data_IF_458995865394
#
_entry.id   IF_458995865394
#
_cell.length_a   1.000
_cell.length_b   1.000
_cell.length_c   1.000
_cell.angle_alpha   90.00
_cell.angle_beta   90.00
_cell.angle_gamma   90.00
#
_symmetry.space_group_name_H-M   'P 1'
#
loop_
_entity.id
_entity.type
_entity.pdbx_description
1 polymer ?
#
# COMPACT_ATOMS: atom_id res chain seq x y z
N UNK A 1 3.87 2.43 -4.89
CA UNK A 1 4.03 4.06 -5.44
C UNK A 1 3.70 4.48 -3.82
N UNK A 2 3.08 3.65 -2.49
CA UNK A 2 2.53 4.66 -1.56
C UNK A 2 3.41 4.24 -0.18
N UNK A 3 4.17 3.89 -0.04
CA UNK A 3 5.74 3.73 0.80
C UNK A 3 5.73 4.66 1.45
N UNK A 4 6.19 5.83 0.73
CA UNK A 4 6.35 7.40 1.20
C UNK A 4 5.29 7.87 2.26
N UNK A 5 6.04 8.28 3.67
CA UNK A 5 4.59 8.97 4.57
C UNK A 5 4.64 10.37 3.99
N UNK A 6 5.41 10.89 3.24
CA UNK A 6 4.98 12.46 2.51
C UNK A 6 4.43 12.76 1.22
N UNK A 7 4.04 11.33 0.72
CA UNK A 7 3.10 11.52 -0.71
C UNK A 7 3.88 12.20 -1.88
N UNK A 8 5.46 11.95 -1.29
CA UNK A 8 5.90 12.47 -2.57
C UNK A 8 6.52 11.97 -4.10
N UNK A 9 6.16 10.41 -4.05
CA UNK A 9 5.87 9.65 -5.29
C UNK A 9 4.93 10.14 -5.82
N UNK A 10 5.37 10.42 -7.36
CA UNK A 10 4.56 10.71 -8.14
C UNK A 10 4.34 10.05 -9.76
N UNK A 11 3.85 9.85 -10.74
CA UNK A 11 3.53 9.74 -11.78
C UNK A 11 4.09 11.19 -13.28
N UNK A 12 5.65 11.66 -13.57
CA UNK A 12 5.58 12.64 -14.31
C UNK A 12 4.72 12.55 -15.65
N UNK A 13 3.38 13.38 -15.72
CA UNK A 13 2.88 13.24 -16.90
C UNK A 13 3.51 13.48 -18.26
N UNK A 14 4.80 13.68 -18.32
CA UNK A 14 5.54 13.75 -19.68
C UNK A 14 5.84 12.53 -19.92
N UNK A 15 6.66 11.93 -19.46
CA UNK A 15 7.51 10.69 -19.43
C UNK A 15 6.95 9.47 -18.98
N UNK A 16 5.60 9.30 -18.14
CA UNK A 16 5.21 8.32 -17.57
C UNK A 16 5.69 7.69 -16.65
N UNK A 17 6.89 8.24 -16.02
CA UNK A 17 8.01 7.44 -14.83
C UNK A 17 7.70 7.82 -13.48
N UNK A 18 7.89 6.89 -12.54
CA UNK A 18 7.56 7.25 -11.57
C UNK A 18 8.66 8.45 -11.05
N UNK A 19 8.45 9.34 -10.26
CA UNK A 19 8.90 10.30 -9.99
C UNK A 19 8.94 10.74 -8.68
N UNK A 20 10.05 10.91 -7.71
CA UNK A 20 10.34 11.53 -6.58
C UNK A 20 11.62 11.91 -6.05
N UNK A 21 11.30 12.95 -5.25
CA UNK A 21 12.87 13.82 -4.52
C UNK A 21 14.00 12.21 -4.63
N UNK A 22 14.75 12.96 -5.51
CA UNK A 22 15.87 12.48 -6.05
C UNK A 22 16.93 13.35 -5.27
N UNK A 23 16.92 14.30 -4.21
CA UNK A 23 17.69 14.63 -3.72
C UNK A 23 18.51 15.45 -4.66
N UNK A 24 18.19 16.27 -5.40
CA UNK A 24 18.28 16.97 -6.40
C UNK A 24 19.93 16.05 -7.04
N UNK A 25 19.87 14.93 -7.55
CA UNK A 25 21.33 14.07 -7.77
C UNK A 25 22.13 14.68 -8.35
N UNK A 26 21.22 15.40 -9.76
CA UNK A 26 22.18 16.32 -11.02
C UNK A 26 22.43 17.68 -10.74
N UNK A 27 22.03 17.85 -9.29
CA UNK A 27 22.72 19.42 -8.92
C UNK A 27 23.86 18.85 -7.81
N UNK A 28 23.74 18.43 -7.36
CA UNK A 28 25.12 17.73 -5.99
C UNK A 28 26.14 16.85 -6.66
N UNK A 29 25.49 16.65 -7.46
CA UNK A 29 27.21 16.11 -8.17
C UNK A 29 27.80 17.04 -8.96
N UNK A 30 26.88 18.15 -9.59
CA UNK A 30 27.77 19.46 -9.92
C UNK A 30 28.52 20.64 -8.14
N UNK A 31 27.80 20.22 -7.22
CA UNK A 31 28.50 20.98 -5.71
C UNK A 31 27.08 22.02 -6.19
N UNK A 32 26.42 21.91 -6.48
CA UNK A 32 25.28 22.63 -7.01
C UNK A 32 24.20 22.31 -5.49
N UNK A 33 23.65 23.36 -4.53
CA UNK A 33 22.84 22.95 -3.53
C UNK A 33 21.24 22.26 -4.11
N UNK A 34 20.42 21.63 -3.18
CA UNK A 34 19.18 20.89 -3.91
C UNK A 34 18.54 22.14 -4.09
N UNK A 35 17.54 22.55 -5.23
CA UNK A 35 16.83 23.74 -5.79
C UNK A 35 15.71 23.89 -4.78
N UNK A 36 15.05 23.26 -3.96
CA UNK A 36 14.41 23.73 -2.24
C UNK A 36 15.64 24.38 -1.22
N UNK A 37 16.62 24.11 -1.37
CA UNK A 37 17.36 25.08 -0.40
C UNK A 37 17.43 26.40 -0.93
N UNK A 38 17.96 26.77 -2.15
CA UNK A 38 18.30 27.67 -2.78
C UNK A 38 17.38 28.59 -3.26
N UNK A 39 15.60 28.10 -3.60
CA UNK A 39 14.56 29.06 -3.76
C UNK A 39 14.31 29.09 -2.59
N UNK A 40 14.38 28.96 -1.24
CA UNK A 40 13.80 29.11 0.13
C UNK A 40 14.21 30.46 0.70
N UNK A 41 13.08 31.77 0.37
CA UNK A 41 13.65 32.84 0.89
C UNK A 41 14.20 33.16 2.27
N UNK A 42 13.59 32.03 3.53
CA UNK A 42 13.46 32.40 4.92
C UNK A 42 14.73 31.07 5.24
N UNK A 43 15.45 30.58 4.44
CA UNK A 43 16.31 29.27 4.84
C UNK A 43 16.41 28.41 5.63
N UNK A 44 15.00 27.93 5.82
CA UNK A 44 14.44 27.48 6.77
C UNK A 44 14.00 25.70 6.36
N UNK A 45 14.90 25.28 4.93
CA UNK A 45 15.34 24.19 4.65
C UNK A 45 17.30 24.41 4.46
N UNK A 46 17.44 23.03 5.50
CA UNK A 46 19.25 23.45 5.25
C UNK A 46 19.28 21.67 4.49
N UNK A 47 20.22 21.34 3.79
CA UNK A 47 20.39 20.29 3.38
C UNK A 47 22.15 19.68 3.47
N UNK A 48 22.43 18.40 3.79
CA UNK A 48 24.06 18.34 3.95
C UNK A 48 23.75 16.81 4.53
N UNK A 49 25.11 17.01 4.73
CA UNK A 49 25.52 14.78 5.37
C UNK A 49 25.03 15.29 6.95
N UNK A 50 24.49 14.13 7.30
CA UNK A 50 24.20 13.89 8.64
C UNK A 50 25.72 13.12 9.28
N UNK A 51 26.02 12.38 8.40
CA UNK A 51 27.30 11.52 9.01
C UNK A 51 28.50 12.39 9.40
N UNK A 52 28.47 13.99 8.84
CA UNK A 52 29.57 14.53 8.79
C UNK A 52 28.90 15.83 10.12
N UNK A 53 30.10 15.54 11.48
CA UNK A 53 29.50 16.06 12.11
C UNK A 53 29.63 17.71 12.41
N UNK A 54 30.79 18.11 11.11
CA UNK A 54 30.49 19.43 11.06
C UNK A 54 29.81 20.31 10.08
N UNK A 55 28.90 19.71 9.57
CA UNK A 55 27.70 19.74 8.47
C UNK A 55 26.86 20.96 9.67
N UNK A 56 26.02 21.52 9.08
CA UNK A 56 25.04 23.02 9.76
C UNK A 56 23.93 21.46 9.99
N UNK A 57 23.60 20.66 9.10
CA UNK A 57 22.61 19.60 9.79
C UNK A 57 22.83 19.08 10.46
N UNK A 58 24.03 18.25 10.73
CA UNK A 58 24.76 17.65 12.13
C UNK A 58 24.11 18.25 13.60
N UNK A 59 24.82 19.81 13.45
CA UNK A 59 24.90 20.69 14.32
C UNK A 59 23.50 20.77 14.69
N UNK A 60 22.76 20.96 13.97
CA UNK A 60 20.93 21.43 13.76
C UNK A 60 20.41 20.77 14.48
N UNK A 61 20.39 19.38 14.06
CA UNK A 61 20.07 18.62 14.73
C UNK A 61 20.40 18.00 15.94
N UNK A 62 21.61 18.15 15.75
CA UNK A 62 22.37 17.72 17.92
C UNK A 62 21.81 19.01 18.67
N UNK A 63 21.56 20.00 17.81
CA UNK A 63 21.38 20.98 19.58
C UNK A 63 19.93 21.37 19.69
N UNK A 64 19.12 21.12 18.33
CA UNK A 64 17.57 21.82 18.58
C UNK A 64 16.54 20.43 18.86
N UNK A 65 15.33 20.88 19.52
CA UNK A 65 14.67 19.90 19.76
C UNK A 65 14.01 19.23 18.13
N UNK A 66 13.87 18.28 18.01
CA UNK A 66 13.96 17.96 16.64
C UNK A 66 12.78 16.52 16.55
N UNK A 67 11.58 16.99 15.79
CA UNK A 67 10.60 15.89 15.49
C UNK A 67 10.63 15.36 14.09
N UNK A 68 9.74 14.32 13.92
CA UNK A 68 9.83 13.91 12.35
C UNK A 68 8.45 12.58 12.41
N UNK A 69 8.02 13.33 10.98
CA UNK A 69 6.63 12.41 10.78
C UNK A 69 6.48 10.76 10.70
N UNK A 70 5.30 10.64 11.71
CA UNK A 70 4.82 9.17 11.87
C UNK A 70 5.94 8.53 13.16
N UNK A 71 6.26 9.22 13.64
CA UNK A 71 7.59 8.30 14.53
C UNK A 71 7.70 7.03 15.34
N UNK A 72 5.99 7.05 15.15
CA UNK A 72 5.55 5.29 15.78
C UNK A 72 5.75 4.22 14.74
N UNK A 73 5.57 4.96 13.00
CA UNK A 73 6.13 3.71 12.15
C UNK A 73 7.74 3.10 12.09
N UNK A 74 8.29 3.75 13.66
CA UNK A 74 9.91 3.04 13.70
C UNK A 74 10.60 3.35 12.17
N UNK A 75 10.38 4.34 11.40
CA UNK A 75 11.06 4.44 10.58
C UNK A 75 12.25 5.55 11.04
N UNK A 76 13.52 5.59 10.49
CA UNK A 76 14.28 6.44 10.47
C UNK A 76 14.60 7.15 9.64
N UNK A 77 13.77 8.37 8.95
CA UNK A 77 13.93 9.19 7.96
C UNK A 77 15.14 10.27 8.23
N UNK A 78 15.34 10.43 7.06
CA UNK A 78 16.55 11.91 6.69
C UNK A 78 15.79 12.90 6.94
N UNK A 79 14.62 12.95 7.46
CA UNK A 79 13.78 14.43 7.36
C UNK A 79 13.71 14.71 8.94
N UNK A 80 14.22 15.86 9.53
CA UNK A 80 13.99 16.45 10.70
C UNK A 80 13.01 17.63 10.42
N UNK A 81 12.25 17.94 11.63
CA UNK A 81 11.65 19.56 11.79
C UNK A 81 11.94 20.36 13.34
N UNK A 82 12.23 21.20 13.09
CA UNK A 82 12.65 22.01 14.60
C UNK A 82 11.02 23.19 14.43
N UNK A 83 10.79 22.55 15.67
CA UNK A 83 9.75 23.29 16.16
C UNK A 83 8.41 23.40 15.46
N UNK A 84 8.29 22.33 14.43
CA UNK A 84 7.13 21.94 13.94
C UNK A 84 6.11 21.48 15.10
N UNK A 85 4.61 22.09 15.07
CA UNK A 85 3.59 21.72 15.44
C UNK A 85 2.94 20.67 15.10
N UNK A 86 2.01 19.59 15.80
CA UNK A 86 1.47 18.27 15.53
C UNK A 86 0.93 18.77 14.47
N UNK A 87 -0.23 19.02 14.64
CA UNK A 87 -1.28 19.95 13.15
C UNK A 87 -0.43 19.54 11.81
N UNK A 88 1.15 20.15 12.11
CA UNK A 88 1.94 20.49 10.80
C UNK A 88 2.72 18.70 10.52
N UNK A 89 2.70 17.98 11.58
CA UNK A 89 3.23 16.65 11.32
C UNK A 89 2.09 15.69 10.95
N UNK A 90 1.14 15.66 11.24
CA UNK A 90 -0.07 14.48 11.06
C UNK A 90 -1.03 15.31 9.55
N UNK A 91 -0.69 15.00 8.81
CA UNK A 91 -1.32 15.50 7.20
C UNK A 91 -2.98 14.91 7.51
N UNK A 92 -3.32 14.31 8.89
CA UNK A 92 -5.10 14.21 9.00
C UNK A 92 -5.74 14.98 9.93
N UNK A 93 -4.52 15.90 10.86
CA UNK A 93 -5.21 17.15 11.54
C UNK A 93 -6.02 18.34 10.80
N UNK A 94 -6.07 18.12 9.58
CA UNK A 94 -7.34 19.05 9.11
C UNK A 94 -8.01 18.31 7.49
N UNK A 95 -9.45 18.95 7.56
CA UNK A 95 -9.88 18.38 6.70
C UNK A 95 -8.96 18.43 5.33
N UNK A 96 -9.59 17.85 4.10
CA UNK A 96 -9.18 18.12 2.65
C UNK A 96 -9.83 18.97 2.18
N UNK A 97 -9.91 20.23 2.04
CA UNK A 97 -10.76 21.15 1.10
C UNK A 97 -10.38 21.49 0.15
N UNK A 98 -10.41 21.19 -0.87
CA UNK A 98 -10.48 21.89 -2.28
C UNK A 98 -9.12 21.67 -3.08
N UNK A 99 -9.28 22.56 -3.83
CA UNK A 99 -7.60 22.66 -4.64
C UNK A 99 -6.81 23.94 -3.59
N UNK A 100 -5.34 23.56 -3.23
CA UNK A 100 -4.62 24.63 -2.41
C UNK A 100 -4.62 26.05 -2.72
N UNK A 101 -4.45 27.21 -2.31
CA UNK A 101 -4.64 28.62 -2.52
C UNK A 101 -3.99 28.60 -3.98
N UNK A 102 -2.47 28.16 -3.68
CA UNK A 102 -1.45 28.35 -5.10
C UNK A 102 -1.43 26.81 -5.79
N UNK A 103 -2.24 26.20 -5.76
CA UNK A 103 -1.96 24.62 -5.97
C UNK A 103 -2.45 24.55 -7.37
N UNK A 104 -1.57 24.69 -8.59
CA UNK A 104 -2.31 24.54 -10.04
C UNK A 104 -2.78 22.85 -10.19
N UNK A 105 -2.30 22.25 -9.51
CA UNK A 105 -2.07 20.29 -9.13
C UNK A 105 -3.72 20.44 -8.79
N UNK A 106 -5.11 20.47 -8.63
CA UNK A 106 -5.85 20.33 -8.01
C UNK A 106 -6.06 18.76 -7.70
N UNK A 107 -5.64 17.71 -9.14
CA UNK A 107 -5.68 16.26 -9.03
C UNK A 107 -4.63 15.52 -9.10
N UNK A 108 -4.72 14.10 -8.58
CA UNK A 108 -3.84 13.17 -8.50
C UNK A 108 -3.15 12.98 -9.75
N UNK A 109 -2.07 12.64 -9.56
CA UNK A 109 -1.62 11.81 -11.48
C UNK A 109 -1.56 11.02 -10.77
N UNK A 110 -1.86 9.68 -11.97
CA UNK A 110 -1.85 8.28 -12.26
C UNK A 110 -3.37 7.74 -12.40
N UNK A 111 -3.14 6.50 -12.96
CA UNK A 111 -4.75 6.11 -13.25
C UNK A 111 -5.73 6.02 -11.97
N UNK A 112 -5.53 5.93 -10.96
CA UNK A 112 -6.58 6.40 -9.97
C UNK A 112 -6.99 7.74 -8.79
N UNK A 113 -6.37 8.09 -10.29
CA UNK A 113 -6.64 10.42 -9.63
C UNK A 113 -8.06 10.16 -9.70
N UNK A 114 -9.33 9.71 -10.26
CA UNK A 114 -10.48 9.40 -10.30
C UNK A 114 -11.13 9.34 -8.74
N UNK A 115 -10.86 8.71 -8.15
CA UNK A 115 -11.39 8.96 -6.55
C UNK A 115 -11.20 9.62 -5.84
N UNK A 116 -10.49 10.69 -5.98
CA UNK A 116 -9.89 12.06 -5.05
C UNK A 116 -11.02 13.07 -5.76
N UNK A 117 -10.84 13.08 -6.80
CA UNK A 117 -11.65 14.26 -7.77
C UNK A 117 -13.16 13.81 -7.33
N UNK A 118 -13.66 12.21 -7.07
CA UNK A 118 -14.87 12.19 -6.58
C UNK A 118 -15.46 12.93 -5.14
N UNK A 119 -14.40 13.36 -4.14
CA UNK A 119 -14.50 13.98 -2.94
C UNK A 119 -14.51 15.79 -2.52
N UNK A 120 -13.61 16.02 -4.13
CA UNK A 120 -13.23 16.93 -3.92
C UNK A 120 -14.92 17.96 -4.22
N UNK A 121 -15.66 17.90 -4.58
CA UNK A 121 -16.82 18.06 -5.03
C UNK A 121 -17.83 18.20 -3.37
N UNK A 122 -17.63 18.18 -2.06
CA UNK A 122 -18.05 18.16 -1.12
C UNK A 122 -17.44 19.08 -0.08
N UNK A 123 -15.74 19.14 -0.93
CA UNK A 123 -14.91 20.24 0.39
C UNK A 123 -15.65 22.06 0.10
N UNK A 124 -16.30 21.92 1.71
CA UNK A 124 -16.80 23.41 1.77
C UNK A 124 -16.07 24.89 1.96
N UNK A 125 -15.71 25.55 0.45
CA UNK A 125 -15.31 26.53 0.15
C UNK A 125 -15.70 27.76 0.67
N UNK A 126 -17.46 28.01 0.82
CA UNK A 126 -17.92 29.14 0.93
C UNK A 126 -17.58 29.76 2.29
N UNK A 127 -17.01 29.51 3.49
CA UNK A 127 -16.84 30.16 5.20
C UNK A 127 -16.15 31.21 4.71
N UNK A 128 -14.87 31.38 4.13
CA UNK A 128 -13.53 32.44 4.08
C UNK A 128 -14.33 33.37 3.21
N UNK A 129 -14.88 33.32 2.18
CA UNK A 129 -15.04 34.56 1.29
C UNK A 129 -16.57 35.47 2.25
N UNK A 130 -17.08 34.60 3.53
CA UNK A 130 -17.90 35.45 4.21
C UNK A 130 -17.44 36.02 5.00
N UNK A 131 -16.40 35.47 5.77
CA UNK A 131 -15.65 35.64 6.96
C UNK A 131 -14.97 36.82 6.54
N UNK A 132 -14.28 37.34 5.52
CA UNK A 132 -13.69 38.40 4.72
C UNK A 132 -14.81 39.54 4.33
N UNK A 133 -15.99 38.93 3.95
CA UNK A 133 -17.16 39.97 3.24
C UNK A 133 -17.68 40.62 4.86
N UNK A 134 -17.82 39.64 5.69
CA UNK A 134 -18.62 40.13 7.45
C UNK A 134 -17.17 41.33 7.79
N UNK A 135 -16.33 40.53 7.96
CA UNK A 135 -14.90 41.46 8.46
C UNK A 135 -15.00 43.10 7.68
N UNK A 136 -14.84 43.36 6.06
CA UNK A 136 -15.28 44.30 5.71
C UNK A 136 -16.79 45.08 5.86
N UNK A 137 -17.67 43.93 6.06
CA UNK A 137 -19.08 44.82 6.62
C UNK A 137 -18.77 45.18 8.00
N UNK A 138 -18.38 44.54 8.93
CA UNK A 138 -17.67 44.99 10.35
C UNK A 138 -17.15 46.69 10.71
N UNK A 139 -16.19 46.87 9.53
CA UNK A 139 -15.23 47.86 9.55
C UNK A 139 -16.33 49.10 8.89
N UNK A 140 -16.97 49.02 8.11
CA UNK A 140 -17.93 49.82 7.16
C UNK A 140 -19.21 50.10 8.22
N UNK A 141 -19.71 49.05 8.69
CA UNK A 141 -20.93 49.34 10.17
C UNK A 141 -21.16 50.19 10.78
N UNK A 142 -22.33 51.06 11.25
CA UNK A 142 -22.44 51.49 12.47
C UNK A 142 -22.15 50.90 14.00
N UNK A 143 -21.46 52.18 14.78
CA UNK A 143 -21.57 51.20 15.89
C UNK A 143 -22.44 50.34 16.86
N UNK A 144 -23.94 50.74 16.23
CA UNK A 144 -24.33 49.99 17.06
C UNK A 144 -24.57 48.73 16.39
N UNK A 145 -24.52 48.43 15.05
CA UNK A 145 -24.26 46.99 14.47
C UNK A 145 -22.88 46.20 14.57
N UNK A 146 -21.28 46.79 15.23
CA UNK A 146 -20.37 46.43 15.07
C UNK A 146 -20.74 45.46 15.86
N UNK A 147 -21.37 45.58 17.29
CA UNK A 147 -21.28 44.95 18.38
C UNK A 147 -22.02 43.23 18.02
N UNK A 148 -23.26 43.31 17.12
CA UNK A 148 -23.49 42.17 16.34
C UNK A 148 -22.69 41.52 15.44
N UNK A 149 -21.95 42.28 14.86
CA UNK A 149 -21.15 41.51 13.78
C UNK A 149 -20.10 41.00 14.75
N UNK A 150 -19.52 41.35 15.39
CA UNK A 150 -18.29 40.87 16.14
C UNK A 150 -18.94 39.59 17.04
N UNK A 151 -20.20 39.77 17.68
CA UNK A 151 -20.66 38.50 18.44
C UNK A 151 -21.26 37.55 17.10
N UNK A 152 -21.44 37.69 15.96
CA UNK A 152 -21.26 36.67 14.99
C UNK A 152 -20.09 36.08 14.57
N UNK A 153 -18.99 36.76 14.34
CA UNK A 153 -17.58 36.72 14.43
C UNK A 153 -17.22 35.71 15.32
N UNK A 154 -17.27 35.74 16.55
CA UNK A 154 -16.70 34.80 17.32
C UNK A 154 -17.76 33.77 17.56
N UNK A 155 -18.84 33.90 17.49
CA UNK A 155 -19.42 32.25 17.49
C UNK A 155 -18.49 31.59 16.11
N UNK A 156 -18.37 32.22 15.17
CA UNK A 156 -17.88 31.51 13.89
C UNK A 156 -16.48 31.06 13.69
N UNK A 157 -15.59 31.84 14.51
CA UNK A 157 -14.63 31.68 14.47
C UNK A 157 -14.22 30.28 15.84
N UNK A 158 -15.04 30.00 16.62
CA UNK A 158 -15.23 29.44 18.00
C UNK A 158 -16.12 28.06 16.88
N UNK A 159 -16.54 28.44 15.48
CA UNK A 159 -16.86 26.84 14.60
C UNK A 159 -16.08 26.54 13.79
N UNK A 160 -14.78 27.85 13.38
CA UNK A 160 -13.99 27.58 12.42
C UNK A 160 -12.79 26.56 12.65
N UNK A 161 -12.12 26.15 12.21
CA UNK A 161 -11.26 24.66 12.30
C UNK A 161 -10.06 25.71 12.49
N UNK A 162 -9.39 25.10 14.09
CA UNK A 162 -8.09 25.80 14.10
C UNK A 162 -6.78 25.37 13.59
N UNK A 163 -7.23 24.50 12.60
CA UNK A 163 -5.99 24.57 11.75
C UNK A 163 -6.35 24.62 10.12
N UNK A 164 -5.68 25.47 9.33
CA UNK A 164 -6.33 25.19 7.83
C UNK A 164 -5.13 24.28 7.08
N UNK A 165 -5.62 23.49 5.88
CA UNK A 165 -4.26 23.60 5.15
C UNK A 165 -4.49 24.46 4.23
N UNK A 166 -3.42 25.04 3.84
CA UNK A 166 -2.68 25.62 2.67
C UNK A 166 -2.43 25.43 1.84
N UNK A 167 -1.63 24.78 1.95
CA UNK A 167 -0.13 24.01 0.55
C UNK A 167 -0.37 22.04 1.41
N UNK A 168 -0.54 21.50 0.29
CA UNK A 168 -1.21 20.03 0.51
C UNK A 168 -0.50 19.40 -0.89
N UNK A 169 0.41 18.09 -0.71
CA UNK A 169 0.53 17.16 -2.22
C UNK A 169 -1.25 16.88 -2.65
N UNK A 170 -1.48 16.59 -3.90
CA UNK A 170 -2.88 16.32 -4.44
C UNK A 170 -3.08 14.88 -3.82
N UNK A 171 -3.90 14.45 -3.07
CA UNK A 171 -4.00 13.04 -2.79
C UNK A 171 -4.23 11.82 -4.06
N UNK A 172 -3.40 10.78 -4.17
CA UNK A 172 -3.63 9.84 -5.06
C UNK A 172 -4.78 9.03 -4.98
N UNK A 173 -5.14 8.93 -4.32
CA UNK A 173 -6.24 8.36 -4.11
C UNK A 173 -6.04 6.51 -3.63
N UNK A 174 -6.85 5.79 -4.08
CA UNK A 174 -6.21 4.29 -3.73
C UNK A 174 -5.07 3.63 -4.66
N UNK A 175 -4.10 3.38 -4.39
CA UNK A 175 -2.97 2.93 -5.71
C UNK A 175 -3.06 1.66 -5.74
N UNK A 176 -3.21 0.90 -4.61
CA UNK A 176 -4.11 -0.82 -5.21
C UNK A 176 -5.31 -1.18 -5.36
N UNK A 177 -5.74 -1.13 -6.50
CA UNK A 177 -6.81 -1.34 -6.90
C UNK A 177 -7.68 -2.74 -6.85
N UNK A 178 -8.53 -3.73 -7.35
CA UNK A 178 -9.13 -4.62 -7.00
C UNK A 178 -8.00 -5.89 -7.75
N UNK A 179 -7.39 -5.58 -8.50
CA UNK A 179 -5.87 -6.09 -9.30
C UNK A 179 -5.49 -7.15 -8.18
N UNK A 180 -4.91 -6.02 -6.90
CA UNK A 180 -4.25 -6.62 -6.28
C UNK A 180 -4.85 -7.81 -5.20
N UNK A 181 -6.14 -7.56 -4.51
CA UNK A 181 -7.25 -8.48 -4.04
C UNK A 181 -7.22 -9.23 -4.48
N UNK A 182 -7.07 -9.28 -6.52
CA UNK A 182 -7.78 -10.33 -6.93
C UNK A 182 -6.53 -11.83 -7.35
N UNK A 183 -5.29 -11.06 -7.55
CA UNK A 183 -4.12 -11.84 -7.15
C UNK A 183 -3.61 -12.01 -5.83
N UNK A 184 -4.20 -11.26 -4.71
CA UNK A 184 -4.00 -12.43 -3.74
C UNK A 184 -4.74 -13.34 -3.07
N UNK A 185 -6.40 -13.41 -3.61
CA UNK A 185 -7.53 -14.06 -3.55
C UNK A 185 -7.00 -15.96 -4.59
N UNK A 186 -6.39 -15.53 -5.68
CA UNK A 186 -6.15 -16.15 -7.17
C UNK A 186 -4.66 -16.97 -6.19
N UNK A 187 -4.07 -16.53 -5.62
CA UNK A 187 -2.57 -17.14 -5.30
C UNK A 187 -3.19 -17.93 -4.04
N UNK A 188 -3.95 -17.37 -2.68
CA UNK A 188 -4.54 -18.12 -2.09
C UNK A 188 -5.24 -19.40 -1.98
N UNK A 189 -6.26 -19.34 -3.41
CA UNK A 189 -6.89 -20.70 -3.89
C UNK A 189 -5.42 -21.79 -4.22
N UNK A 190 -4.42 -21.46 -5.14
CA UNK A 190 -3.38 -21.55 -5.67
C UNK A 190 -2.62 -22.75 -4.23
N UNK A 191 -2.04 -21.50 -3.76
CA UNK A 191 -1.23 -22.03 -2.54
C UNK A 191 -2.18 -22.94 -1.87
N UNK A 192 -3.00 -22.27 -0.79
CA UNK A 192 -3.99 -22.97 0.25
C UNK A 192 -4.49 -24.25 -0.40
N UNK A 193 -5.51 -24.66 -1.70
CA UNK A 193 -5.25 -25.78 -1.93
C UNK A 193 -4.17 -27.29 -1.62
N UNK A 194 -3.35 -26.41 -2.46
CA UNK A 194 -2.05 -27.16 -2.58
C UNK A 194 -1.68 -27.67 -0.52
N UNK A 195 -1.25 -26.62 -0.23
CA UNK A 195 -1.46 -26.91 1.59
C UNK A 195 -2.24 -27.78 1.89
N UNK A 196 -3.47 -27.77 1.73
CA UNK A 196 -4.89 -27.96 2.83
C UNK A 196 -4.22 -29.83 2.28
N UNK A 197 -4.26 -30.00 1.26
CA UNK A 197 -4.58 -31.31 0.39
C UNK A 197 -2.81 -32.26 0.83
N UNK A 198 -1.77 -31.74 0.92
CA UNK A 198 -0.78 -32.36 1.32
C UNK A 198 -0.73 -31.99 2.88
N UNK A 199 -1.45 -31.69 3.75
CA UNK A 199 -1.69 -31.93 5.03
C UNK A 199 -2.45 -32.81 5.72
N UNK A 200 -3.76 -32.67 4.57
CA UNK A 200 -4.84 -33.94 4.71
C UNK A 200 -4.34 -35.22 4.30
N UNK A 201 -3.30 -35.41 3.15
CA UNK A 201 -2.82 -36.55 2.89
C UNK A 201 -1.21 -36.94 3.86
N UNK A 202 -0.30 -36.29 4.51
CA UNK A 202 0.10 -36.32 5.58
C UNK A 202 -0.58 -37.05 6.76
N UNK A 203 -1.92 -36.72 7.21
CA UNK A 203 -2.60 -36.67 8.11
C UNK A 203 -3.67 -38.28 8.31
N UNK A 204 -3.35 -38.84 6.62
CA UNK A 204 -4.15 -39.93 6.80
C UNK A 204 -5.87 -40.31 6.31
N UNK A 205 -6.07 -38.39 6.25
CA UNK A 205 -7.45 -38.00 6.27
C UNK A 205 -7.75 -38.03 4.56
N UNK A 206 -7.11 -38.31 3.61
CA UNK A 206 -7.81 -38.28 1.96
C UNK A 206 -6.27 -39.00 1.27
N UNK A 207 -6.62 -40.10 0.65
CA UNK A 207 -5.99 -41.29 -0.38
C UNK A 207 -5.73 -40.62 -1.52
N UNK A 208 -4.24 -40.01 -1.72
CA UNK A 208 -4.00 -39.37 -3.08
C UNK A 208 -4.02 -40.33 -4.35
N UNK A 209 -5.20 -40.62 -5.27
CA UNK A 209 -5.20 -40.88 -6.37
C UNK A 209 -4.74 -39.64 -7.29
N UNK A 210 -4.23 -40.58 -8.48
CA UNK A 210 -3.35 -39.51 -9.64
C UNK A 210 -4.53 -38.44 -9.83
N UNK A 211 -5.72 -39.07 -9.82
CA UNK A 211 -7.13 -37.54 -10.61
C UNK A 211 -6.54 -36.37 -9.26
N UNK A 212 -6.60 -36.80 -7.94
CA UNK A 212 -6.76 -35.98 -6.89
C UNK A 212 -5.75 -35.19 -7.25
N UNK A 213 -3.84 -35.65 -7.79
CA UNK A 213 -2.83 -35.25 -7.79
C UNK A 213 -2.92 -34.26 -9.10
N UNK A 214 -3.65 -35.05 -10.38
CA UNK A 214 -3.83 -33.97 -11.30
C UNK A 214 -4.61 -32.51 -11.09
N UNK A 215 -6.19 -32.76 -10.27
CA UNK A 215 -6.95 -31.66 -10.21
C UNK A 215 -6.34 -30.72 -9.18
N UNK A 216 -5.06 -30.97 -8.07
CA UNK A 216 -4.29 -30.16 -7.08
C UNK A 216 -3.44 -29.20 -8.21
N UNK A 217 -2.62 -29.80 -8.89
CA UNK A 217 -2.02 -29.35 -10.00
C UNK A 217 -2.72 -28.63 -11.04
N UNK A 218 -3.37 -28.63 -11.61
CA UNK A 218 -4.29 -28.17 -12.59
C UNK A 218 -4.67 -27.10 -12.07
N UNK A 219 -5.42 -26.22 -10.79
CA UNK A 219 -5.45 -25.67 -10.28
C UNK A 219 -4.48 -24.95 -9.55
N UNK A 220 -3.69 -25.28 -9.34
CA UNK A 220 -2.36 -24.52 -8.61
C UNK A 220 -1.70 -24.17 -9.66
N UNK A 221 -1.64 -24.48 -10.97
CA UNK A 221 -0.88 -23.67 -12.14
C UNK A 221 -1.55 -22.72 -12.85
N UNK A 222 -2.79 -23.25 -12.75
CA UNK A 222 -4.18 -22.01 -13.49
C UNK A 222 -4.37 -21.00 -12.70
N UNK A 223 -4.24 -21.18 -11.39
CA UNK A 223 -4.52 -19.83 -10.31
C UNK A 223 -3.30 -19.61 -10.10
N UNK A 224 -2.15 -19.87 -10.46
CA UNK A 224 -0.75 -19.52 -10.19
C UNK A 224 -0.39 -18.21 -11.46
N UNK A 225 -0.65 -19.32 -12.44
CA UNK A 225 -0.40 -17.98 -13.59
C UNK A 225 -1.69 -16.90 -14.14
N UNK A 226 -2.98 -17.16 -13.60
CA UNK A 226 -3.88 -15.91 -13.69
C UNK A 226 -3.00 -14.70 -12.57
N UNK A 227 -2.44 -14.90 -10.77
CA UNK A 227 -1.72 -14.57 -10.67
C UNK A 227 -0.43 -13.76 -11.20
N UNK A 228 0.44 -14.58 -11.88
CA UNK A 228 1.36 -13.87 -12.72
C UNK A 228 0.78 -12.99 -13.75
N UNK A 229 -0.22 -13.44 -14.00
CA UNK A 229 -0.84 -12.27 -15.51
C UNK A 229 -0.95 -11.26 -15.02
N UNK A 230 -1.94 -11.06 -13.33
CA UNK A 230 -2.34 -9.92 -12.69
C UNK A 230 -1.12 -9.07 -11.94
N UNK A 231 -0.07 -9.79 -11.41
CA UNK A 231 0.81 -9.30 -11.41
C UNK A 231 1.70 -8.52 -12.65
N UNK A 232 1.77 -8.92 -13.23
CA UNK A 232 2.40 -8.57 -14.92
C UNK A 232 1.36 -7.11 -15.00
N UNK A 233 0.50 -7.01 -15.00
CA UNK A 233 -0.71 -6.32 -15.36
C UNK A 233 -0.36 -5.15 -14.43
N UNK A 234 0.19 -5.05 -12.93
CA UNK A 234 -0.37 -4.49 -11.93
C UNK A 234 1.15 -3.49 -11.79
N UNK A 235 2.30 -3.93 -12.64
CA UNK A 235 3.19 -3.24 -12.71
C UNK A 235 3.32 -2.11 -13.54
N UNK A 236 2.50 -1.87 -14.28
CA UNK A 236 2.65 -0.62 -15.42
C UNK A 236 3.65 -0.32 -16.31
N UNK A 237 5.00 -0.79 -16.32
CA UNK A 237 5.40 -0.89 -16.84
C UNK A 237 5.92 -2.52 -16.95
N UNK A 238 5.43 -3.56 -17.89
CA UNK A 238 5.41 -4.97 -18.05
C UNK A 238 6.91 -5.41 -18.65
N UNK A 239 7.15 -4.33 -19.62
CA UNK A 239 8.52 -4.21 -20.14
C UNK A 239 9.74 -4.66 -19.29
N UNK A 240 9.69 -4.08 -18.13
CA UNK A 240 10.54 -4.10 -16.88
C UNK A 240 10.54 -5.87 -15.71
N UNK A 241 9.52 -5.99 -16.27
CA UNK A 241 8.91 -7.17 -15.39
C UNK A 241 9.94 -8.39 -14.99
N UNK A 242 11.26 -8.76 -15.98
CA UNK A 242 12.54 -9.61 -16.13
C UNK A 242 13.63 -9.12 -15.33
N UNK A 243 13.16 -7.68 -14.64
CA UNK A 243 14.47 -7.07 -14.38
C UNK A 243 14.38 -7.06 -12.54
N UNK A 244 12.95 -7.59 -12.02
CA UNK A 244 13.17 -8.24 -10.68
C UNK A 244 13.82 -9.54 -10.55
N UNK A 245 13.61 -10.24 -11.38
CA UNK A 245 14.57 -11.55 -11.46
C UNK A 245 15.72 -11.28 -12.21
N UNK A 246 16.30 -10.51 -12.75
CA UNK A 246 17.60 -10.12 -13.35
C UNK A 246 18.70 -9.72 -12.57
N UNK A 247 17.88 -8.41 -12.16
CA UNK A 247 18.43 -7.55 -10.87
C UNK A 247 18.25 -7.37 -9.29
N UNK A 248 17.71 -8.71 -8.70
CA UNK A 248 17.66 -8.41 -7.41
C UNK A 248 17.70 -7.73 -6.29
N UNK A 249 16.94 -6.84 -5.86
CA UNK A 249 17.33 -6.03 -5.10
C UNK A 249 16.80 -7.08 -3.22
N UNK A 250 17.40 -8.04 -2.70
CA UNK A 250 16.94 -8.79 -1.80
C UNK A 250 16.59 -8.46 -0.42
N UNK A 251 16.83 -7.15 -0.11
CA UNK A 251 16.34 -6.43 1.04
C UNK A 251 14.63 -5.98 0.76
N UNK A 252 14.07 -6.56 -0.60
CA UNK A 252 12.63 -6.19 -0.72
C UNK A 252 11.50 -7.84 -0.99
N UNK A 253 10.59 -7.98 0.17
CA UNK A 253 9.41 -8.62 -0.22
C UNK A 253 8.89 -8.99 -1.69
N UNK A 254 8.90 -8.29 -2.52
CA UNK A 254 9.03 -7.98 -3.82
C UNK A 254 9.28 -9.23 -4.57
N UNK A 255 10.68 -9.32 -4.45
CA UNK A 255 11.84 -9.86 -5.13
C UNK A 255 11.41 -11.10 -4.40
N UNK A 256 11.54 -11.20 -3.09
CA UNK A 256 11.90 -12.65 -2.53
C UNK A 256 10.14 -13.45 -2.70
N UNK A 257 9.28 -12.74 -3.12
CA UNK A 257 7.92 -12.97 -3.61
C UNK A 257 7.92 -13.84 -4.53
N UNK A 258 8.82 -13.09 -6.20
CA UNK A 258 8.87 -13.54 -7.04
C UNK A 258 9.40 -14.63 -7.68
N UNK A 259 10.61 -15.13 -6.62
CA UNK A 259 11.30 -16.30 -6.60
C UNK A 259 10.65 -17.59 -5.47
N UNK A 260 9.91 -17.09 -5.02
CA UNK A 260 8.90 -17.99 -4.04
C UNK A 260 7.95 -18.30 -4.79
N UNK A 261 7.07 -17.62 -5.75
CA UNK A 261 6.44 -17.80 -6.17
C UNK A 261 6.52 -18.87 -8.01
N UNK A 262 8.06 -18.40 -8.07
CA UNK A 262 8.64 -19.14 -9.20
C UNK A 262 8.97 -20.79 -8.48
N UNK A 263 9.66 -20.54 -7.19
CA UNK A 263 9.86 -22.16 -6.79
C UNK A 263 8.47 -22.78 -6.76
N UNK A 264 7.76 -22.25 -6.21
CA UNK A 264 6.24 -23.09 -5.92
C UNK A 264 5.92 -23.65 -7.20
N UNK A 265 5.66 -22.72 -8.09
CA UNK A 265 5.40 -23.16 -9.57
C UNK A 265 6.13 -24.15 -10.66
N UNK A 266 7.67 -23.97 -10.30
CA UNK A 266 8.48 -25.32 -10.31
C UNK A 266 8.12 -26.42 -9.74
N UNK A 267 7.72 -26.41 -8.41
CA UNK A 267 7.32 -27.84 -7.87
C UNK A 267 6.09 -28.13 -8.13
N UNK A 268 4.96 -27.62 -9.18
CA UNK A 268 3.61 -28.07 -9.20
C UNK A 268 4.33 -28.44 -10.21
N UNK A 269 5.28 -27.66 -11.94
CA UNK A 269 5.67 -28.02 -12.66
C UNK A 269 6.27 -29.75 -12.90
N UNK A 270 7.25 -29.57 -11.71
CA UNK A 270 8.21 -30.91 -11.45
C UNK A 270 6.94 -32.03 -11.12
N UNK A 271 5.82 -32.15 -10.52
CA UNK A 271 4.71 -32.98 -9.94
C UNK A 271 4.39 -33.27 -11.23
N UNK A 272 3.50 -32.42 -11.78
CA UNK A 272 3.06 -32.42 -13.41
C UNK A 272 3.58 -33.58 -14.51
N UNK A 273 5.22 -33.13 -14.02
CA UNK A 273 6.01 -34.10 -15.06
C UNK A 273 6.01 -34.87 -14.65
N UNK A 274 6.18 -35.67 -13.01
CA UNK A 274 6.45 -37.39 -12.22
C UNK A 274 4.97 -37.79 -13.20
N UNK A 275 3.89 -37.31 -13.34
CA UNK A 275 3.23 -37.72 -13.39
C UNK A 275 2.49 -37.63 -14.93
N UNK A 276 2.73 -37.26 -16.02
CA UNK A 276 3.11 -37.28 -17.15
C UNK A 276 4.23 -38.38 -17.92
N UNK A 277 5.16 -38.54 -17.33
CA UNK A 277 6.27 -39.29 -17.56
C UNK A 277 6.06 -40.71 -16.95
N UNK A 278 5.30 -41.06 -16.04
CA UNK A 278 4.78 -41.98 -15.19
C UNK A 278 6.41 -42.53 -14.40
N UNK A 279 6.76 -41.86 -13.91
CA UNK A 279 7.75 -41.46 -12.76
C UNK A 279 7.25 -42.12 -11.59
N UNK A 280 8.51 -42.63 -11.05
CA UNK A 280 8.69 -43.15 -9.46
C UNK A 280 7.81 -42.04 -8.55
N UNK A 281 6.68 -42.76 -7.96
CA UNK A 281 5.36 -41.90 -7.39
C UNK A 281 6.55 -41.38 -6.10
N UNK A 282 7.12 -42.24 -5.71
CA UNK A 282 8.36 -41.65 -4.65
C UNK A 282 8.37 -40.49 -4.26
N UNK A 283 8.59 -39.85 -5.41
CA UNK A 283 8.97 -38.69 -5.88
C UNK A 283 8.01 -37.81 -5.59
N UNK A 284 6.83 -38.00 -5.81
CA UNK A 284 5.88 -36.94 -5.77
C UNK A 284 5.52 -36.71 -3.57
N UNK A 285 5.98 -37.15 -3.13
CA UNK A 285 5.77 -37.34 -1.17
C UNK A 285 7.02 -36.20 -0.84
N UNK A 286 8.21 -36.21 -1.92
CA UNK A 286 9.36 -35.41 -1.85
C UNK A 286 9.03 -34.40 -2.06
N UNK A 287 8.60 -34.02 -2.96
CA UNK A 287 8.28 -32.75 -3.65
C UNK A 287 6.80 -32.20 -3.03
N UNK A 288 6.34 -32.64 -2.23
CA UNK A 288 5.50 -32.59 -1.50
C UNK A 288 5.80 -31.98 0.13
N UNK A 289 6.82 -32.59 0.31
CA UNK A 289 7.36 -32.04 1.78
C UNK A 289 8.27 -30.68 1.67
N UNK A 290 8.57 -30.68 0.49
CA UNK A 290 9.48 -29.35 -0.41
C UNK A 290 8.29 -28.50 -0.48
N UNK A 291 6.99 -28.64 -1.13
CA UNK A 291 6.14 -28.13 -1.88
C UNK A 291 4.98 -27.40 -0.38
N UNK A 292 5.47 -28.21 0.64
CA UNK A 292 4.37 -27.41 2.25
C UNK A 292 5.02 -26.22 2.39
N UNK A 293 6.33 -26.10 2.89
CA UNK A 293 7.00 -24.88 3.27
C UNK A 293 7.05 -23.56 2.08
N UNK A 294 6.88 -23.84 0.80
CA UNK A 294 6.78 -22.76 -0.32
C UNK A 294 5.78 -22.48 -1.00
N UNK A 295 4.57 -23.41 -0.48
CA UNK A 295 2.86 -22.94 -0.35
C UNK A 295 2.71 -22.19 0.82
N UNK A 296 3.45 -22.47 1.77
CA UNK A 296 2.87 -21.33 3.02
C UNK A 296 3.33 -20.23 2.82
N UNK A 297 4.60 -19.83 2.30
CA UNK A 297 5.18 -18.56 2.12
C UNK A 297 4.83 -18.13 0.82
N UNK A 298 3.90 -18.90 0.00
CA UNK A 298 3.16 -18.08 -1.19
C UNK A 298 2.43 -17.20 -0.56
N UNK A 299 1.15 -18.27 0.50
CA UNK A 299 0.38 -17.56 1.01
C UNK A 299 0.57 -16.94 1.79
N UNK A 300 1.88 -16.27 2.52
CA UNK A 300 2.12 -15.39 3.79
C UNK A 300 3.25 -14.22 3.15
N UNK A 301 3.65 -14.32 2.04
CA UNK A 301 4.58 -13.69 2.08
C UNK A 301 4.32 -12.12 1.72
N UNK A 302 2.62 -11.70 1.18
CA UNK A 302 2.34 -10.35 0.86
C UNK A 302 2.10 -9.99 2.20
N UNK A 303 1.77 -10.52 3.48
CA UNK A 303 1.61 -9.69 4.44
C UNK A 303 3.07 -9.31 5.20
N UNK A 304 3.65 -10.10 4.94
CA UNK A 304 5.14 -8.80 5.04
C UNK A 304 5.30 -7.87 4.11
N UNK A 305 5.28 -8.09 2.83
CA UNK A 305 5.15 -7.06 2.21
C UNK A 305 4.15 -5.83 2.26
N UNK A 306 3.28 -5.58 2.77
CA UNK A 306 2.29 -4.76 3.33
C UNK A 306 2.91 -4.12 4.75
N UNK A 307 3.83 -5.16 5.26
CA UNK A 307 4.25 -4.68 6.76
C UNK A 307 5.60 -3.44 6.13
N UNK A 308 6.32 -4.05 5.15
CA UNK A 308 7.08 -3.17 4.24
C UNK A 308 7.05 -1.46 4.29
N UNK A 309 5.79 -1.00 4.20
CA UNK A 309 5.11 -0.20 3.70
C UNK A 309 4.31 0.25 5.12
N UNK A 310 6.25 0.72 6.04
CA UNK A 310 5.75 1.60 7.40
C UNK A 310 4.75 3.03 7.35
N UNK A 311 4.26 3.71 6.63
CA UNK A 311 3.64 5.01 6.24
C UNK A 311 1.95 4.28 6.74
N UNK A 312 2.13 2.90 6.82
CA UNK A 312 0.33 2.49 6.78
C UNK A 312 -0.03 2.11 8.04
N UNK A 313 -0.78 1.45 8.31
CA UNK A 313 -1.73 0.94 9.17
C UNK A 313 -0.96 -0.65 9.15
N UNK A 314 -1.06 -1.31 8.14
CA UNK A 314 -0.64 -2.40 7.92
C UNK A 314 1.10 -2.67 8.60
N UNK A 315 1.79 -1.93 8.60
CA UNK A 315 2.84 -2.21 9.49
C UNK A 315 2.88 -2.40 10.79
N UNK A 316 1.94 -1.75 11.48
CA UNK A 316 1.64 -1.58 13.03
C UNK A 316 1.03 -3.08 13.88
N UNK A 317 0.10 -3.63 12.30
CA UNK A 317 -0.33 -5.07 12.86
C UNK A 317 0.41 -6.12 12.18
N UNK A 318 0.72 -6.50 13.67
CA UNK A 318 1.94 -7.55 13.97
C UNK A 318 1.91 -9.15 13.72
N UNK A 319 0.30 -9.12 13.65
CA UNK A 319 -0.43 -10.14 13.63
C UNK A 319 -1.01 -10.24 11.84
N UNK A 320 -0.65 -9.64 11.03
CA UNK A 320 -0.87 -9.58 9.52
C UNK A 320 -0.46 -10.86 8.98
N UNK A 321 0.38 -11.38 9.17
CA UNK A 321 1.37 -12.58 8.82
C UNK A 321 0.24 -14.20 8.58
N UNK A 322 -0.01 -14.08 10.18
CA UNK A 322 -1.40 -14.54 10.90
C UNK A 322 -2.43 -14.75 9.84
N UNK A 323 -3.00 -13.55 9.93
CA UNK A 323 -4.25 -13.41 9.17
C UNK A 323 -4.18 -14.13 8.25
N UNK A 324 -3.23 -13.62 7.23
CA UNK A 324 -2.61 -14.05 5.50
C UNK A 324 -2.62 -15.50 5.55
N UNK A 325 -2.30 -16.00 6.34
CA UNK A 325 -2.06 -17.77 6.94
C UNK A 325 -3.28 -18.62 6.47
N UNK A 326 -4.37 -17.84 8.13
CA UNK A 326 -5.60 -18.24 8.42
C UNK A 326 -6.42 -18.44 7.29
N UNK A 327 -6.72 -17.19 6.37
CA UNK A 327 -6.89 -16.86 5.07
C UNK A 327 -6.81 -18.14 4.16
N UNK A 328 -5.48 -18.03 3.89
CA UNK A 328 -5.58 -19.12 2.53
C UNK A 328 -5.44 -20.42 3.32
N UNK A 329 -5.62 -20.87 4.54
CA UNK A 329 -6.33 -21.95 5.29
C UNK A 329 -7.74 -22.24 5.20
N UNK A 330 -8.32 -20.80 5.03
CA UNK A 330 -9.72 -20.90 4.83
C UNK A 330 -10.08 -21.10 3.34
N UNK A 331 -9.47 -20.55 2.74
CA UNK A 331 -9.67 -20.51 0.97
C UNK A 331 -9.16 -22.19 0.72
N UNK A 332 -8.07 -22.23 0.81
CA UNK A 332 -7.84 -23.62 0.78
C UNK A 332 -8.67 -24.77 0.82
N UNK A 333 -9.19 -24.98 2.00
CA UNK A 333 -10.10 -25.80 2.85
C UNK A 333 -11.40 -25.85 2.14
N UNK A 334 -11.98 -24.72 1.88
CA UNK A 334 -12.68 -24.37 0.94
C UNK A 334 -13.21 -25.09 -0.63
N UNK A 335 -11.93 -24.97 -0.99
CA UNK A 335 -11.51 -25.28 -2.45
C UNK A 335 -11.31 -26.60 -2.06
N UNK A 336 -10.88 -27.43 -1.24
CA UNK A 336 -10.64 -28.95 -1.44
C UNK A 336 -12.10 -29.22 -1.04
N UNK A 337 -12.42 -29.24 -0.43
CA UNK A 337 -13.60 -29.66 0.29
C UNK A 337 -14.79 -29.36 -1.05
N UNK A 338 -15.00 -28.90 -2.17
CA UNK A 338 -15.18 -28.73 -3.71
C UNK A 338 -15.03 -29.86 -3.78
N UNK A 339 -13.57 -29.97 -4.14
CA UNK A 339 -13.20 -31.33 -4.73
C UNK A 339 -13.34 -32.99 -3.79
N UNK A 340 -12.72 -33.04 -2.76
CA UNK A 340 -13.38 -34.29 -2.33
C UNK A 340 -14.65 -34.48 -1.92
N UNK A 341 -15.49 -33.57 -1.63
CA UNK A 341 -17.32 -34.00 -1.34
C UNK A 341 -17.89 -32.89 -2.55
N UNK A 342 -18.32 -33.02 -3.34
CA UNK A 342 -19.07 -32.58 -4.47
C UNK A 342 -20.14 -32.97 -4.42
N UNK A 343 -20.97 -32.12 -3.04
CA UNK A 343 -22.50 -32.13 -2.63
C UNK A 343 -22.93 -30.68 -2.65
N UNK A 344 -23.91 -30.16 -3.00
CA UNK A 344 -24.69 -28.99 -4.00
C UNK A 344 -24.70 -28.28 -2.49
N UNK A 345 -24.66 -28.54 -0.97
CA UNK A 345 -24.83 -28.45 0.05
C UNK A 345 -23.00 -27.37 0.11
N UNK A 346 -21.99 -28.14 0.05
CA UNK A 346 -20.87 -28.05 0.28
C UNK A 346 -20.28 -27.19 -0.89
N UNK A 347 -20.95 -27.09 -1.87
CA UNK A 347 -20.30 -25.89 -3.14
C UNK A 347 -20.92 -24.87 -2.56
N UNK A 348 -22.47 -24.90 -2.14
CA UNK A 348 -23.00 -23.49 -1.90
C UNK A 348 -22.05 -22.68 -0.74
N UNK A 349 -21.84 -23.47 0.48
CA UNK A 349 -21.29 -23.00 1.36
C UNK A 349 -19.92 -22.92 1.39
N UNK A 350 -18.98 -23.31 0.48
CA UNK A 350 -17.47 -23.32 0.10
C UNK A 350 -17.75 -21.86 -0.91
N UNK A 351 -18.62 -22.02 -1.88
CA UNK A 351 -18.84 -20.82 -2.74
C UNK A 351 -18.79 -19.06 -1.81
N UNK A 352 -19.85 -19.38 -0.79
CA UNK A 352 -20.02 -18.19 0.13
C UNK A 352 -18.52 -17.71 0.65
N UNK A 353 -18.11 -19.17 1.43
CA UNK A 353 -16.74 -18.76 2.21
C UNK A 353 -15.79 -18.09 0.83
N UNK A 354 -15.06 -18.29 -0.11
CA UNK A 354 -14.66 -17.96 -1.08
C UNK A 354 -15.06 -16.39 -1.66
N UNK A 355 -16.22 -15.71 -1.68
CA UNK A 355 -17.11 -15.19 -1.52
C UNK A 355 -16.67 -13.91 -0.66
N UNK A 356 -17.01 -14.15 0.56
CA UNK A 356 -16.40 -13.74 1.98
C UNK A 356 -14.80 -13.25 2.19
N UNK A 357 -14.18 -14.32 1.57
CA UNK A 357 -12.85 -14.37 1.54
C UNK A 357 -12.48 -13.14 0.82
N UNK A 358 -12.55 -13.01 -0.90
CA UNK A 358 -12.50 -11.97 -1.77
C UNK A 358 -12.99 -10.68 -0.98
N UNK A 359 -14.11 -10.62 -0.57
CA UNK A 359 -14.88 -8.87 -0.17
C UNK A 359 -13.46 -8.35 0.99
N UNK A 360 -13.18 -9.83 2.14
CA UNK A 360 -12.50 -9.46 2.99
C UNK A 360 -10.93 -8.80 2.76
N UNK A 361 -10.56 -10.19 2.03
CA UNK A 361 -9.05 -9.40 1.55
C UNK A 361 -9.38 -8.01 0.31
N UNK A 362 -10.20 -7.55 -0.23
CA UNK A 362 -10.68 -6.75 -0.87
C UNK A 362 -10.68 -4.94 0.31
N UNK A 363 -11.06 -5.64 1.13
CA UNK A 363 -10.97 -4.46 2.43
C UNK A 363 -9.92 -3.96 3.02
N UNK A 364 -8.79 -5.32 3.43
CA UNK A 364 -7.56 -5.26 3.99
C UNK A 364 -6.49 -4.94 2.82
N UNK A 365 -7.12 -4.54 1.98
CA UNK A 365 -6.01 -3.76 0.84
C UNK A 365 -6.75 -2.47 0.70
N UNK A 366 -7.67 -1.84 0.64
CA UNK A 366 -8.52 -0.92 0.51
C UNK A 366 -8.27 0.20 1.32
N UNK A 367 -8.79 -0.38 2.57
CA UNK A 367 -8.78 0.61 3.68
C UNK A 367 -7.68 1.55 4.42
N UNK A 368 -6.65 0.78 4.24
CA UNK A 368 -5.64 1.36 5.04
C UNK A 368 -4.98 2.66 4.02
N UNK A 369 -5.32 2.45 2.81
CA UNK A 369 -4.70 3.26 1.62
C UNK A 369 -5.91 4.54 2.22
N UNK A 370 -7.34 4.78 2.43
CA UNK A 370 -8.27 5.43 2.26
C UNK A 370 -7.73 6.54 3.71
N UNK A 371 -7.48 5.93 4.41
CA UNK A 371 -6.92 6.50 6.17
C UNK A 371 -6.26 8.13 5.78
N UNK A 372 -5.42 7.57 4.46
CA UNK A 372 -4.16 9.13 4.04
C UNK A 372 -5.48 10.21 3.14
N UNK A 373 -6.79 9.85 2.68
CA UNK A 373 -7.52 10.68 2.20
C UNK A 373 -8.68 11.21 3.27
N UNK A 374 -8.95 11.07 4.63
CA UNK A 374 -9.97 10.65 5.35
C UNK A 374 -9.31 12.58 5.74
#
# INVERSE_FOLDING_TARGET
MQACPYDALYIDPNNGTAAKCNYCAHRIEHSYEPACVIVCPTESITSGDLDDPNSKIAQLVATQETTVRKPESGANPNLYYIKASEEMLDPAATERTGSGVWTEQAFGVGHFAKYADARLSEADTPSMIVQLALEKKAKAAAPRDQAIIRDVMSQLSDMSPKAKRVYDAPSKGVLWGWEVSAYIWTKGIASGTYLMAMLAMFAGIIEMTDTLWWTIIVIGLGFLGITGLLLVKDLDRPDRFLYVLLRPNWSSWLVKGAYILGGFGAILSASAAILLFDLDRSLLTYLAIAGIPLSTLTGVYTAWLFQQAKAHSWAQDSLLPLKFLIETVIIGSAVLAIIVLPQPVVLIGSAIVLGAAFVHGKDVVQKPQLVTLS
#
